data_IF_338662444796
#
_entry.id   IF_338662444796
#
_cell.length_a   1.000
_cell.length_b   1.000
_cell.length_c   1.000
_cell.angle_alpha   90.00
_cell.angle_beta   90.00
_cell.angle_gamma   90.00
#
_symmetry.space_group_name_H-M   'P 1'
#
loop_
_entity.id
_entity.type
_entity.pdbx_description
1 polymer ?
#
# COMPACT_ATOMS: atom_id res chain seq x y z
N UNK A 1 -12.62 0.05 -2.14
CA UNK A 1 -11.81 1.04 -1.60
C UNK A 1 -10.61 0.43 -0.87
N UNK A 2 -10.01 0.42 -0.78
CA UNK A 2 -8.66 -0.25 0.80
C UNK A 2 -9.24 0.57 1.76
N UNK A 3 -9.62 -0.24 2.78
CA UNK A 3 -9.53 0.78 4.04
C UNK A 3 -9.37 -0.08 5.45
N UNK A 4 -8.82 -1.62 5.22
CA UNK A 4 -8.14 -2.14 6.18
C UNK A 4 -7.40 -3.14 5.68
N UNK A 5 -6.07 -3.36 6.11
CA UNK A 5 -4.93 -4.36 6.13
C UNK A 5 -5.04 -5.60 7.22
N UNK A 6 -4.55 -6.26 7.18
CA UNK A 6 -3.60 -7.80 7.91
C UNK A 6 -2.63 -7.35 7.72
N UNK A 7 -1.23 -7.41 8.74
CA UNK A 7 -0.31 -8.21 8.27
C UNK A 7 0.38 -8.53 9.30
N UNK A 8 1.19 -9.56 8.53
CA UNK A 8 1.87 -10.83 9.10
C UNK A 8 2.62 -10.42 10.74
N UNK A 9 2.46 -11.24 11.57
CA UNK A 9 3.31 -11.33 12.76
C UNK A 9 5.16 -10.99 12.03
N UNK A 10 5.42 -11.71 10.71
CA UNK A 10 6.56 -11.34 10.59
C UNK A 10 7.27 -10.42 10.37
N UNK A 11 6.55 -9.39 10.20
CA UNK A 11 6.86 -7.85 9.72
C UNK A 11 6.21 -6.56 10.96
N UNK A 12 5.73 -7.53 11.93
CA UNK A 12 5.52 -6.46 13.18
C UNK A 12 6.80 -6.35 14.46
N UNK A 13 6.79 -5.43 15.27
CA UNK A 13 8.03 -5.67 16.33
C UNK A 13 7.18 -6.34 17.59
N UNK A 14 6.35 -6.96 17.43
CA UNK A 14 5.58 -7.66 18.45
C UNK A 14 5.44 -9.33 17.93
N UNK A 15 5.57 -9.69 16.81
CA UNK A 15 5.73 -10.71 16.30
C UNK A 15 4.12 -11.42 15.94
N UNK A 16 3.17 -10.37 16.21
CA UNK A 16 1.57 -10.64 15.90
C UNK A 16 1.28 -10.37 15.24
N UNK A 17 0.06 -11.04 14.38
CA UNK A 17 -0.59 -10.21 13.34
C UNK A 17 -1.46 -9.08 13.58
N UNK A 18 -1.82 -8.07 13.13
CA UNK A 18 -1.83 -7.10 13.48
C UNK A 18 -2.98 -6.62 11.62
N UNK A 19 -4.75 -6.27 12.64
CA UNK A 19 -5.26 -5.29 11.94
C UNK A 19 -4.85 -4.07 11.88
N UNK A 20 -5.05 -3.50 10.67
CA UNK A 20 -5.10 -1.62 10.46
C UNK A 20 -6.01 -1.56 9.77
N UNK A 21 -6.67 -0.10 10.46
CA UNK A 21 -7.55 0.60 9.72
C UNK A 21 -7.39 1.65 9.66
N UNK A 22 -7.89 1.66 8.21
CA UNK A 22 -7.16 3.12 7.40
C UNK A 22 -7.87 4.47 8.51
N UNK A 23 -8.75 4.48 9.47
CA UNK A 23 -9.17 5.03 10.26
C UNK A 23 -8.59 5.68 11.20
N UNK A 24 -7.86 4.66 11.79
CA UNK A 24 -6.95 4.52 12.94
C UNK A 24 -5.97 5.79 12.77
N UNK A 25 -5.61 6.14 13.94
CA UNK A 25 -4.83 7.77 13.58
C UNK A 25 -3.12 7.54 13.29
N UNK A 26 -2.98 6.16 13.79
CA UNK A 26 -1.76 5.70 13.85
C UNK A 26 -1.57 4.69 12.35
N UNK A 27 -2.59 4.24 11.30
CA UNK A 27 -2.34 3.45 10.53
C UNK A 27 -1.24 3.66 9.66
N UNK A 28 -0.30 2.94 9.92
CA UNK A 28 0.73 2.54 9.27
C UNK A 28 1.29 1.33 8.11
N UNK A 29 1.57 0.92 7.03
CA UNK A 29 1.98 -0.01 6.16
C UNK A 29 3.49 -0.46 6.52
N UNK A 30 3.68 -1.96 6.74
CA UNK A 30 4.79 -2.52 6.28
C UNK A 30 5.28 -2.05 4.96
N UNK A 31 6.41 -1.16 4.21
CA UNK A 31 6.86 -0.87 3.14
C UNK A 31 8.65 -1.70 3.20
N UNK A 32 8.58 -2.18 1.73
CA UNK A 32 9.53 -2.91 1.35
C UNK A 32 10.78 -2.00 0.81
N UNK A 33 11.45 -1.89 1.41
CA UNK A 33 12.77 -1.09 0.81
C UNK A 33 13.86 -2.17 0.91
N UNK A 34 14.35 -2.10 -0.14
CA UNK A 34 15.86 -2.49 -0.36
C UNK A 34 16.90 -2.85 0.11
N UNK A 35 17.52 -1.56 0.95
CA UNK A 35 18.67 -1.52 1.93
C UNK A 35 18.38 -1.45 2.99
N UNK A 36 16.90 -0.83 3.77
CA UNK A 36 16.70 -0.91 4.91
C UNK A 36 15.53 -1.92 5.80
N UNK A 37 14.87 -2.88 4.81
CA UNK A 37 14.26 -4.07 5.20
C UNK A 37 12.95 -3.60 5.15
N UNK A 38 12.28 -3.61 6.18
CA UNK A 38 10.84 -3.29 6.30
C UNK A 38 10.58 -1.57 7.37
N UNK A 39 9.96 -0.95 5.99
CA UNK A 39 10.22 0.43 6.90
C UNK A 39 8.51 0.68 6.83
N UNK A 40 8.57 1.11 8.31
CA UNK A 40 6.84 1.45 8.44
C UNK A 40 6.16 2.56 8.12
N UNK A 41 5.70 3.24 6.87
CA UNK A 41 4.97 4.35 6.84
C UNK A 41 3.56 4.91 6.82
N UNK A 42 3.33 5.72 7.25
CA UNK A 42 1.64 6.14 7.68
C UNK A 42 1.09 6.28 6.03
N UNK A 43 0.06 5.76 6.59
CA UNK A 43 -1.14 5.28 5.66
C UNK A 43 -2.10 6.67 4.78
N UNK A 44 -1.72 7.03 3.81
CA UNK A 44 -2.65 8.22 3.67
C UNK A 44 -2.51 9.17 4.62
N UNK A 45 -3.19 10.15 3.69
CA UNK A 45 -3.83 11.61 4.96
C UNK A 45 -4.94 11.57 5.25
N UNK A 46 -5.73 11.42 6.25
CA UNK A 46 -7.02 11.41 6.46
C UNK A 46 -7.54 13.32 6.61
N UNK A 47 -8.57 13.28 6.81
CA UNK A 47 -9.28 14.74 6.15
C UNK A 47 -8.98 15.67 7.38
N UNK A 48 -9.25 15.16 8.74
CA UNK A 48 -9.03 15.81 10.03
C UNK A 48 -7.19 16.12 10.13
N UNK A 49 -6.20 14.97 9.32
CA UNK A 49 -5.22 15.39 9.62
C UNK A 49 -4.36 16.40 9.45
N UNK A 50 -3.61 17.55 10.14
CA UNK A 50 -3.43 18.53 9.07
C UNK A 50 -2.21 18.02 8.50
N UNK A 51 -1.97 19.03 7.38
CA UNK A 51 -0.98 18.55 5.47
C UNK A 51 -1.08 18.90 4.30
N UNK A 52 -0.37 18.49 3.27
CA UNK A 52 -0.55 19.02 2.32
C UNK A 52 -0.43 17.86 1.01
N UNK A 53 0.23 16.99 1.41
CA UNK A 53 -0.54 15.64 0.84
C UNK A 53 -2.08 15.43 0.57
N UNK A 54 -2.52 14.35 -0.56
CA UNK A 54 -3.72 14.33 -0.53
C UNK A 54 -4.43 13.97 0.26
N UNK A 55 -5.25 14.07 0.52
CA UNK A 55 -6.54 13.48 1.81
C UNK A 55 -7.29 12.38 1.47
N UNK A 56 -6.49 10.82 0.98
CA UNK A 56 -6.92 9.59 0.97
C UNK A 56 -6.10 8.95 1.12
N UNK A 57 -6.70 7.86 1.54
CA UNK A 57 -5.93 6.62 1.79
C UNK A 57 -5.29 5.27 0.50
N UNK A 58 -5.98 5.84 -0.92
CA UNK A 58 -5.95 5.36 -1.65
C UNK A 58 -5.77 6.62 -3.12
N UNK A 59 -5.26 5.58 -4.09
CA UNK A 59 -5.19 6.16 -5.73
C UNK A 59 -6.08 4.88 -6.06
N UNK A 60 -6.72 5.20 -7.34
CA UNK A 60 -7.26 4.16 -8.69
C UNK A 60 -5.92 3.71 -9.66
N UNK A 61 -5.63 3.10 -9.72
CA UNK A 61 -4.83 2.40 -10.91
C UNK A 61 -5.09 2.83 -12.31
N UNK A 62 -4.62 4.61 -13.09
CA UNK A 62 -4.73 5.41 -14.16
C UNK A 62 -3.70 5.00 -14.18
N UNK A 63 -3.63 4.56 -15.68
CA UNK A 63 -2.40 4.90 -16.75
C UNK A 63 -1.84 6.27 -16.36
N UNK A 64 -2.16 7.22 -15.60
CA UNK A 64 -1.65 8.50 -15.09
C UNK A 64 -1.75 8.68 -13.61
N UNK A 65 -1.40 9.38 -13.29
CA UNK A 65 -1.00 10.02 -11.83
C UNK A 65 -2.55 10.93 -11.57
N UNK A 66 -3.05 11.31 -10.72
CA UNK A 66 -4.17 12.20 -10.06
C UNK A 66 -3.55 13.59 -10.69
N UNK A 67 -4.05 14.72 -11.51
CA UNK A 67 -3.06 16.01 -11.08
C UNK A 67 -3.23 16.82 -10.25
N UNK A 68 -1.64 17.34 -10.49
CA UNK A 68 -0.98 18.52 -9.07
C UNK A 68 -0.42 17.10 -8.29
N UNK A 69 -0.42 15.88 -8.41
CA UNK A 69 0.27 14.80 -7.19
C UNK A 69 1.49 14.39 -8.13
N UNK A 70 2.20 15.08 -9.45
CA UNK A 70 3.51 14.96 -9.41
C UNK A 70 4.78 15.87 -8.61
N UNK A 71 4.01 16.91 -8.27
CA UNK A 71 4.79 17.48 -7.37
C UNK A 71 5.53 16.91 -6.28
N UNK A 72 5.07 15.96 -5.53
CA UNK A 72 4.75 15.34 -4.47
C UNK A 72 5.98 14.05 -4.48
N UNK A 73 6.80 13.75 -5.46
CA UNK A 73 7.92 12.92 -6.13
C UNK A 73 7.39 11.35 -5.80
N UNK A 74 6.24 11.12 -6.47
CA UNK A 74 5.67 10.04 -6.87
C UNK A 74 6.29 8.54 -6.56
N UNK A 75 6.86 7.61 -5.87
CA UNK A 75 7.47 6.75 -5.98
C UNK A 75 6.93 5.54 -5.67
N UNK A 76 6.88 4.39 -6.47
CA UNK A 76 6.38 3.21 -6.34
C UNK A 76 6.74 2.48 -5.47
N UNK A 77 5.95 1.61 -4.27
CA UNK A 77 6.76 0.63 -3.19
C UNK A 77 5.60 -0.26 -2.84
N UNK A 78 6.18 -1.29 -2.23
CA UNK A 78 5.43 -2.10 -1.93
C UNK A 78 5.47 -2.80 -0.43
N UNK A 79 4.15 -2.51 -0.58
CA UNK A 79 3.13 -3.06 0.98
C UNK A 79 3.37 -4.63 1.32
N UNK A 80 4.23 -5.37 2.67
CA UNK A 80 3.66 -6.54 3.30
C UNK A 80 2.49 -6.68 3.64
N UNK A 81 1.29 -7.24 3.35
CA UNK A 81 0.04 -7.83 4.06
C UNK A 81 -0.48 -9.19 3.54
N UNK A 82 -0.98 -9.79 4.77
CA UNK A 82 -1.48 -11.05 4.31
C UNK A 82 -2.97 -11.42 3.42
N UNK A 83 -3.49 -9.81 3.73
CA UNK A 83 -4.90 -9.84 3.11
C UNK A 83 -5.03 -8.27 3.08
N UNK A 84 -5.97 -7.97 2.43
CA UNK A 84 -6.88 -6.72 2.45
C UNK A 84 -8.27 -6.81 2.37
N UNK A 85 -8.93 -5.74 2.94
CA UNK A 85 -10.59 -5.03 2.86
C UNK A 85 -10.85 -3.88 1.91
N UNK A 86 -11.72 -4.34 0.84
CA UNK A 86 -12.58 -3.69 0.26
C UNK A 86 -13.63 -3.28 0.50
N UNK A 87 -13.91 -2.14 0.56
CA UNK A 87 -15.56 -2.14 0.65
C UNK A 87 -15.90 -1.76 -1.41
N UNK A 88 -17.07 -2.30 -1.50
CA UNK A 88 -17.41 -2.41 -3.11
C UNK A 88 -18.49 -1.39 -3.18
N UNK A 89 -18.56 -1.26 -4.33
CA UNK A 89 -19.69 0.29 -4.84
C UNK A 89 -20.68 -0.06 -3.80
N UNK A 90 -21.73 -1.07 -4.01
CA UNK A 90 -22.78 -1.53 -3.19
C UNK A 90 -22.30 -1.56 -1.81
N UNK A 91 -21.37 -1.07 -0.93
CA UNK A 91 -21.22 -1.11 0.42
C UNK A 91 -20.86 -2.28 0.65
N UNK A 92 -20.52 -3.51 0.70
CA UNK A 92 -20.13 -4.86 1.17
C UNK A 92 -18.79 -4.54 1.02
N UNK A 93 -18.39 -5.18 2.53
CA UNK A 93 -17.16 -5.27 2.84
C UNK A 93 -16.47 -6.77 2.34
N UNK A 94 -15.18 -6.91 1.47
CA UNK A 94 -14.47 -8.02 1.34
C UNK A 94 -13.22 -8.32 1.30
N UNK A 95 -12.96 -9.53 1.93
CA UNK A 95 -11.97 -9.57 2.37
C UNK A 95 -10.80 -10.82 1.14
N UNK A 96 -9.35 -9.69 0.69
CA UNK A 96 -9.03 -11.09 -0.27
C UNK A 96 -7.83 -11.37 0.36
N UNK A 97 -7.08 -12.55 0.47
CA UNK A 97 -5.86 -13.28 0.40
C UNK A 97 -4.78 -12.38 -0.47
N UNK A 98 -3.98 -11.93 -0.05
CA UNK A 98 -2.45 -11.74 -1.10
C UNK A 98 -1.18 -12.79 -1.08
N UNK A 99 -1.77 -13.91 -1.84
CA UNK A 99 -0.90 -15.04 -1.99
C UNK A 99 1.03 -14.39 -1.65
N UNK A 100 1.55 -15.89 -1.04
CA UNK A 100 2.82 -15.78 -0.59
C UNK A 100 3.99 -15.41 -1.82
N UNK A 101 4.58 -14.13 -1.53
CA UNK A 101 5.23 -13.55 -2.21
C UNK A 101 4.67 -12.37 -3.12
N UNK A 102 3.29 -11.87 -3.07
CA UNK A 102 2.96 -11.05 -3.90
C UNK A 102 2.69 -10.19 -2.44
N UNK A 103 2.69 -8.47 -3.01
CA UNK A 103 2.70 -7.33 -1.87
C UNK A 103 1.70 -6.57 -2.69
N UNK A 104 0.95 -5.69 -1.85
CA UNK A 104 0.18 -4.46 -2.48
C UNK A 104 0.71 -3.54 -3.22
N UNK A 105 0.97 -3.46 -4.26
CA UNK A 105 1.06 -1.92 -4.98
C UNK A 105 0.74 -0.31 -4.23
N UNK A 106 1.74 0.22 -4.07
CA UNK A 106 1.64 1.71 -3.10
C UNK A 106 2.25 2.89 -4.28
N UNK A 107 2.11 3.70 -3.64
CA UNK A 107 2.97 4.85 -4.13
C UNK A 107 2.99 5.72 -2.98
N UNK A 108 4.31 5.98 -3.27
CA UNK A 108 5.14 7.35 -1.65
C UNK A 108 5.17 8.03 -2.36
N UNK A 109 4.18 9.26 -1.38
CA UNK A 109 4.34 10.58 -1.78
C UNK A 109 4.98 11.60 -0.70
N UNK A 110 5.99 12.48 -0.59
CA UNK A 110 7.03 13.19 -0.49
C UNK A 110 6.60 14.67 -0.35
N UNK A 111 6.20 15.73 0.44
CA UNK A 111 5.93 17.24 0.28
C UNK A 111 7.34 17.44 1.77
N UNK A 112 8.31 18.51 1.90
CA UNK A 112 8.88 18.61 2.97
C UNK A 112 9.16 17.58 4.04
N UNK A 113 9.35 17.32 5.00
CA UNK A 113 8.83 16.74 6.15
C UNK A 113 8.03 15.51 6.16
N UNK A 114 6.91 15.87 5.24
CA UNK A 114 5.54 15.06 5.52
C UNK A 114 6.16 13.53 4.40
N UNK A 115 5.75 12.91 4.46
CA UNK A 115 5.31 11.51 3.66
C UNK A 115 4.46 10.67 4.36
N UNK A 116 3.74 10.29 2.86
CA UNK A 116 2.30 9.17 3.17
C UNK A 116 2.66 8.28 1.74
N UNK A 117 1.71 6.83 2.45
CA UNK A 117 1.53 6.35 1.44
C UNK A 117 0.67 5.56 1.28
N UNK A 118 0.12 5.62 -0.03
CA UNK A 118 -1.29 5.34 -0.67
C UNK A 118 -1.21 3.89 -1.15
N UNK A 119 -2.27 3.28 -1.22
CA UNK A 119 -2.68 2.05 -1.76
C UNK A 119 -3.32 2.48 -2.91
N UNK A 120 -2.94 1.61 -4.04
CA UNK A 120 -3.07 1.71 -5.31
C UNK A 120 -3.84 0.55 -6.18
N UNK A 121 -5.29 1.08 -6.05
CA UNK A 121 -6.37 0.17 -6.68
C UNK A 121 -6.50 -0.02 -8.25
N UNK A 122 -6.43 -1.36 -8.54
CA UNK A 122 -6.40 -1.24 -10.13
C UNK A 122 -7.90 -1.56 -10.13
N UNK A 123 -8.83 -1.07 -11.26
CA UNK A 123 -10.28 -0.71 -11.98
C UNK A 123 -10.44 -2.98 -13.02
N UNK A 124 -10.99 -3.52 -12.30
CA UNK A 124 -10.80 -4.45 -13.04
C UNK A 124 -12.07 -4.57 -14.11
N UNK A 125 -11.18 -5.21 -15.57
CA UNK A 125 -12.53 -4.50 -16.84
C UNK A 125 -12.86 -5.47 -16.98
N UNK A 126 -13.00 -6.52 -15.98
CA UNK A 126 -14.22 -7.98 -16.40
C UNK A 126 -14.39 -8.79 -15.49
N UNK A 127 -15.11 -8.33 -14.47
CA UNK A 127 -16.06 -9.32 -13.57
C UNK A 127 -16.61 -8.64 -12.67
N UNK A 128 -17.59 -7.44 -12.96
CA UNK A 128 -18.25 -7.18 -11.96
C UNK A 128 -17.59 -6.14 -10.23
N UNK A 129 -16.46 -5.99 -10.35
CA UNK A 129 -15.86 -5.88 -8.78
C UNK A 129 -14.58 -4.59 -9.34
N UNK A 130 -14.63 -3.59 -8.95
CA UNK A 130 -13.60 -2.48 -9.48
C UNK A 130 -12.67 -2.62 -7.95
N UNK A 131 -12.03 -3.75 -7.55
CA UNK A 131 -10.84 -2.90 -7.37
C UNK A 131 -9.81 -3.74 -7.21
N UNK A 132 -8.64 -4.22 -7.27
CA UNK A 132 -7.34 -4.88 -7.11
C UNK A 132 -6.54 -4.54 -6.93
N UNK A 133 -6.01 -4.00 -5.24
CA UNK A 133 -4.50 -3.79 -5.57
C UNK A 133 -3.45 -4.60 -6.18
N UNK A 134 -2.73 -4.46 -7.70
CA UNK A 134 -2.13 -5.05 -8.12
C UNK A 134 -0.87 -5.67 -7.15
N UNK A 135 -0.80 -6.80 -7.31
CA UNK A 135 0.47 -8.10 -7.03
C UNK A 135 1.20 -7.80 -8.01
N UNK A 136 2.38 -7.79 -6.81
CA UNK A 136 3.90 -8.08 -8.13
C UNK A 136 4.47 -9.06 -7.61
N UNK A 137 5.54 -9.63 -8.02
CA UNK A 137 6.26 -10.61 -7.74
C UNK A 137 7.24 -10.31 -6.95
N UNK A 138 7.81 -10.34 -6.19
CA UNK A 138 8.90 -10.52 -5.56
C UNK A 138 10.24 -10.30 -6.49
N UNK A 139 10.94 -9.37 -7.04
CA UNK A 139 11.83 -9.44 -7.34
C UNK A 139 12.86 -10.03 -7.15
N UNK A 140 13.29 -11.24 -7.44
CA UNK A 140 14.40 -11.81 -6.68
C UNK A 140 15.84 -10.79 -6.68
N UNK A 141 15.95 -10.81 -5.35
CA UNK A 141 17.95 -10.20 -5.10
C UNK A 141 18.70 -11.00 -6.23
N UNK A 142 18.88 -10.10 -6.84
CA UNK A 142 19.84 -11.28 -8.14
C UNK A 142 20.82 -11.00 -7.45
N UNK A 143 21.57 -12.38 -7.55
CA UNK A 143 22.46 -12.95 -6.80
C UNK A 143 24.21 -12.42 -6.72
N UNK A 144 24.66 -12.30 -6.10
CA UNK A 144 25.90 -11.58 -5.99
C UNK A 144 27.00 -12.76 -6.65
N UNK A 145 27.80 -12.45 -8.11
CA UNK A 145 28.33 -13.48 -8.04
C UNK A 145 29.18 -14.33 -7.69
N UNK A 146 29.40 -15.72 -7.54
CA UNK A 146 30.43 -16.21 -7.57
C UNK A 146 31.46 -16.15 -8.94
N UNK A 147 32.35 -15.46 -9.03
CA UNK A 147 33.36 -15.75 -9.75
C UNK A 147 34.43 -16.76 -9.09
N UNK A 148 34.52 -17.79 -9.75
CA UNK A 148 35.77 -18.75 -9.55
C UNK A 148 36.39 -19.29 -11.12
#
# INVERSE_FOLDING_TARGET
MCLSVEVSGLFTIEGLRQLIQYTDADAALPIQDPARGILWLPWGRRREESGTLPATGWLVDAESLPEGWERFRPTPVQARVCRFMEVTEDGEERWFEVDDGQTLRCLLLRHGDEQRVYVVTARDAGERYRSRPATRALAECGGFGALS
#
